data_IF_561386626989
#
_entry.id   IF_561386626989
#
_cell.length_a   1.000
_cell.length_b   1.000
_cell.length_c   1.000
_cell.angle_alpha   90.00
_cell.angle_beta   90.00
_cell.angle_gamma   90.00
#
_symmetry.space_group_name_H-M   'P 1'
#
loop_
_entity.id
_entity.type
_entity.pdbx_description
1 polymer ?
#
# COMPACT_ATOMS: atom_id res chain seq x y z
N UNK A 1 -15.17 -23.22 -6.28
CA UNK A 1 -15.76 -23.44 -4.90
C UNK A 1 -15.29 -22.65 -3.58
N UNK A 2 -16.15 -22.86 -2.68
CA UNK A 2 -15.79 -22.47 -1.05
C UNK A 2 -15.34 -23.43 0.03
N UNK A 3 -14.11 -23.05 0.24
CA UNK A 3 -13.35 -23.61 1.61
C UNK A 3 -14.25 -22.93 2.81
N UNK A 4 -14.98 -23.81 3.63
CA UNK A 4 -14.77 -23.90 5.28
C UNK A 4 -13.97 -23.75 5.87
N UNK A 5 -13.64 -22.48 7.05
CA UNK A 5 -13.01 -22.93 8.25
C UNK A 5 -13.30 -24.19 8.67
N UNK A 6 -12.04 -24.95 8.87
CA UNK A 6 -11.63 -26.40 9.33
C UNK A 6 -11.82 -26.34 11.09
N UNK A 7 -12.60 -27.04 11.50
CA UNK A 7 -12.58 -27.49 13.38
C UNK A 7 -11.15 -27.16 13.81
N UNK A 8 -10.15 -27.66 13.02
CA UNK A 8 -8.96 -27.11 13.73
C UNK A 8 -8.33 -25.50 13.84
N UNK A 9 -8.51 -24.99 12.49
CA UNK A 9 -8.68 -23.59 12.31
C UNK A 9 -9.49 -22.76 13.08
N UNK A 10 -10.44 -23.58 13.54
CA UNK A 10 -11.59 -22.51 14.55
C UNK A 10 -10.86 -22.46 15.91
N UNK A 11 -10.44 -23.68 15.96
CA UNK A 11 -9.63 -24.20 17.46
C UNK A 11 -8.17 -23.00 17.85
N UNK A 12 -7.77 -22.88 17.24
CA UNK A 12 -6.42 -21.81 16.66
C UNK A 12 -7.21 -20.39 16.52
N UNK A 13 -8.41 -20.49 15.87
CA UNK A 13 -8.99 -18.61 16.15
C UNK A 13 -9.36 -18.23 17.51
N UNK A 14 -10.22 -19.73 18.58
CA UNK A 14 -10.21 -19.05 19.69
C UNK A 14 -9.05 -19.15 20.75
N UNK A 15 -8.09 -19.69 20.70
CA UNK A 15 -6.61 -19.63 21.05
C UNK A 15 -6.56 -18.30 21.36
N UNK A 16 -6.27 -17.34 19.92
CA UNK A 16 -5.86 -16.12 19.61
C UNK A 16 -6.88 -15.04 20.53
N UNK A 17 -7.98 -15.36 20.73
CA UNK A 17 -8.81 -14.52 21.44
C UNK A 17 -8.46 -14.55 23.14
N UNK A 18 -8.34 -16.15 23.46
CA UNK A 18 -8.13 -16.45 24.89
C UNK A 18 -7.13 -15.51 25.25
N UNK A 19 -5.90 -15.61 24.34
CA UNK A 19 -4.76 -14.90 24.92
C UNK A 19 -4.72 -13.17 24.72
N UNK A 20 -6.47 -12.80 24.39
CA UNK A 20 -6.23 -11.57 23.88
C UNK A 20 -5.45 -10.79 22.92
N UNK A 21 -5.00 -11.23 22.17
CA UNK A 21 -4.64 -10.82 20.51
C UNK A 21 -5.83 -10.39 19.94
N UNK A 22 -6.85 -10.82 19.96
CA UNK A 22 -8.03 -10.21 19.19
C UNK A 22 -9.69 -10.21 20.39
N UNK A 23 -10.05 -9.23 20.22
CA UNK A 23 -11.42 -9.13 21.10
C UNK A 23 -12.42 -10.07 20.73
N UNK A 24 -12.53 -11.08 20.02
CA UNK A 24 -13.46 -11.97 19.88
C UNK A 24 -13.00 -12.57 17.91
N UNK A 25 -13.69 -13.60 17.61
CA UNK A 25 -13.91 -14.67 16.27
C UNK A 25 -13.75 -13.28 15.40
N UNK A 26 -15.12 -12.93 15.25
CA UNK A 26 -15.68 -11.62 14.72
C UNK A 26 -14.50 -10.44 14.21
N UNK A 27 -13.88 -10.04 15.11
CA UNK A 27 -12.35 -9.41 15.00
C UNK A 27 -11.45 -9.76 14.03
N UNK A 28 -11.25 -10.94 14.54
CA UNK A 28 -10.16 -11.82 13.90
C UNK A 28 -10.95 -11.93 12.41
N UNK A 29 -12.00 -12.13 12.39
CA UNK A 29 -12.34 -12.25 10.64
C UNK A 29 -12.34 -11.20 9.88
N UNK A 30 -12.60 -9.96 10.48
CA UNK A 30 -12.46 -8.68 9.97
C UNK A 30 -11.05 -7.95 9.30
N UNK A 31 -10.07 -8.09 9.77
CA UNK A 31 -8.99 -8.16 10.67
C UNK A 31 -8.31 -9.13 9.02
N UNK A 32 -8.68 -10.54 8.74
CA UNK A 32 -8.23 -11.23 7.85
C UNK A 32 -9.08 -10.81 6.78
N UNK A 33 -10.23 -10.00 6.98
CA UNK A 33 -10.59 -9.68 5.46
C UNK A 33 -10.20 -8.14 4.65
N UNK A 34 -9.58 -7.29 5.86
CA UNK A 34 -9.09 -6.34 5.81
C UNK A 34 -7.47 -6.84 5.06
N UNK A 35 -6.69 -7.54 5.40
CA UNK A 35 -5.57 -7.97 5.14
C UNK A 35 -5.70 -8.45 3.60
N UNK A 36 -6.82 -9.46 3.68
CA UNK A 36 -6.57 -10.32 2.00
C UNK A 36 -7.23 -9.11 0.82
N UNK A 37 -7.72 -8.13 1.33
CA UNK A 37 -8.42 -6.70 0.57
C UNK A 37 -7.50 -6.09 -0.27
N UNK A 38 -6.53 -5.48 0.93
CA UNK A 38 -5.63 -5.40 0.77
C UNK A 38 -4.38 -5.50 0.03
N UNK A 39 -3.94 -7.11 0.14
CA UNK A 39 -3.62 -7.75 -0.65
C UNK A 39 -3.96 -7.64 -2.44
N UNK A 40 -5.05 -7.75 -2.66
CA UNK A 40 -5.87 -8.17 -3.29
C UNK A 40 -6.15 -6.67 -4.42
N UNK A 41 -5.89 -5.58 -3.63
CA UNK A 41 -5.87 -4.15 -4.05
C UNK A 41 -4.76 -4.41 -4.86
N UNK A 42 -5.34 -4.23 -6.73
CA UNK A 42 -4.49 -3.69 -7.49
C UNK A 42 -4.56 -2.65 -7.44
N UNK A 43 -3.40 -2.37 -7.39
CA UNK A 43 -3.19 -0.26 -7.47
C UNK A 43 -3.77 0.09 -8.75
N UNK A 44 -4.84 0.84 -8.25
CA UNK A 44 -5.65 1.47 -9.37
C UNK A 44 -4.81 2.28 -10.07
N UNK A 45 -3.88 2.30 -11.04
CA UNK A 45 -3.25 3.30 -11.55
C UNK A 45 -4.51 4.36 -11.80
N UNK A 46 -3.99 5.77 -11.37
CA UNK A 46 -4.90 6.78 -12.06
C UNK A 46 -4.07 7.17 -13.17
N UNK A 47 -4.95 7.42 -14.28
CA UNK A 47 -4.86 8.02 -15.90
C UNK A 47 -4.40 9.66 -15.23
N UNK A 48 -3.83 10.07 -15.35
CA UNK A 48 -2.92 11.52 -15.41
C UNK A 48 -2.31 11.64 -16.50
N UNK A 49 -2.52 12.66 -16.91
CA UNK A 49 -1.53 13.49 -17.59
C UNK A 49 0.50 13.75 -16.99
N UNK A 50 1.20 13.90 -17.44
CA UNK A 50 2.51 13.61 -16.98
C UNK A 50 2.92 15.00 -16.37
N UNK A 51 2.32 16.19 -16.21
CA UNK A 51 2.50 17.23 -15.81
C UNK A 51 1.79 17.02 -14.69
N UNK A 52 0.60 16.68 -14.29
CA UNK A 52 -0.08 16.45 -13.21
C UNK A 52 0.77 15.52 -12.20
N UNK A 53 1.33 14.39 -12.56
CA UNK A 53 1.71 13.40 -11.71
C UNK A 53 3.15 13.62 -11.28
N UNK A 54 4.14 14.63 -12.40
CA UNK A 54 5.24 15.06 -11.59
C UNK A 54 5.17 16.12 -10.79
N UNK A 55 3.90 17.27 -10.67
CA UNK A 55 4.02 18.24 -9.57
C UNK A 55 3.42 17.38 -8.36
N UNK A 56 2.68 16.28 -8.46
CA UNK A 56 2.44 15.45 -6.93
C UNK A 56 3.52 14.79 -6.88
N UNK A 57 3.63 14.11 -7.64
CA UNK A 57 5.36 13.49 -6.75
C UNK A 57 6.44 14.48 -6.47
N UNK A 58 6.38 15.49 -7.18
CA UNK A 58 7.27 16.88 -6.23
C UNK A 58 6.57 17.14 -4.86
N UNK A 59 5.49 17.11 -4.82
CA UNK A 59 5.09 17.66 -3.52
C UNK A 59 5.44 17.00 -2.71
N UNK A 60 5.20 15.37 -2.97
CA UNK A 60 5.24 14.83 -1.81
C UNK A 60 6.63 14.19 -1.27
N UNK A 61 7.39 14.68 -2.13
CA UNK A 61 9.22 14.80 -1.41
C UNK A 61 9.07 16.27 -0.88
N UNK A 62 8.49 17.31 -1.48
CA UNK A 62 8.51 18.63 -0.35
C UNK A 62 7.92 18.00 0.83
N UNK A 63 7.08 17.28 0.99
CA UNK A 63 6.62 17.29 2.73
C UNK A 63 6.78 16.08 3.48
N UNK A 64 7.61 15.31 2.85
CA UNK A 64 8.20 13.98 3.53
C UNK A 64 10.06 14.33 3.56
N UNK A 65 10.33 14.80 2.57
CA UNK A 65 11.32 15.33 2.42
C UNK A 65 12.59 13.91 1.62
N UNK A 66 12.09 12.51 1.95
CA UNK A 66 12.75 11.56 1.30
C UNK A 66 11.52 10.19 0.99
N UNK A 67 11.26 9.76 0.27
CA UNK A 67 10.32 8.97 -0.49
C UNK A 67 10.93 7.51 -0.87
N UNK A 68 10.70 6.53 -0.90
CA UNK A 68 10.85 5.47 -1.58
C UNK A 68 9.54 5.58 -2.62
N UNK A 69 10.19 4.93 -4.75
CA UNK A 69 9.23 5.51 -5.36
C UNK A 69 8.46 4.39 -5.16
N UNK A 70 8.53 3.04 -4.29
CA UNK A 70 7.39 2.31 -4.47
C UNK A 70 6.08 2.73 -3.13
N UNK A 71 6.62 3.52 -2.05
CA UNK A 71 5.79 4.60 -1.17
C UNK A 71 5.13 5.40 -2.11
N UNK A 72 5.14 5.60 -2.98
CA UNK A 72 4.75 7.20 -3.87
C UNK A 72 3.67 6.51 -4.66
N UNK A 73 3.81 4.85 -5.53
CA UNK A 73 3.37 4.35 -5.77
C UNK A 73 1.91 3.90 -4.84
N UNK A 74 2.55 3.52 -4.14
CA UNK A 74 1.23 3.19 -3.09
C UNK A 74 -0.06 4.76 -2.56
N UNK A 75 0.95 5.23 -2.07
CA UNK A 75 0.00 6.86 -2.20
C UNK A 75 -0.27 7.39 -2.64
N UNK A 76 -0.03 7.52 -4.04
CA UNK A 76 -0.13 8.31 -5.12
C UNK A 76 -0.69 7.60 -6.28
N UNK A 77 -0.90 6.26 -6.09
CA UNK A 77 -1.97 5.14 -7.17
C UNK A 77 -1.50 5.40 -8.67
N UNK A 78 0.18 5.60 -9.01
CA UNK A 78 0.81 6.37 -9.93
C UNK A 78 1.69 5.34 -10.61
N UNK A 79 1.10 5.12 -11.80
CA UNK A 79 2.32 4.16 -12.24
C UNK A 79 3.89 4.03 -11.90
N UNK A 80 4.75 2.77 -11.60
CA UNK A 80 6.07 3.11 -10.84
C UNK A 80 6.83 3.13 -12.10
N UNK A 81 6.45 3.31 -13.37
CA UNK A 81 7.59 3.87 -14.30
C UNK A 81 7.59 4.84 -14.62
N UNK A 82 6.19 5.50 -14.64
CA UNK A 82 6.26 7.41 -14.55
C UNK A 82 6.67 7.42 -13.33
N UNK A 83 6.48 6.99 -12.48
CA UNK A 83 6.97 7.67 -11.27
C UNK A 83 8.59 7.87 -11.34
N UNK A 84 9.42 6.44 -11.55
CA UNK A 84 10.65 6.52 -11.97
C UNK A 84 10.98 7.68 -12.82
N UNK A 85 10.63 7.65 -14.26
CA UNK A 85 10.68 8.98 -15.45
C UNK A 85 10.66 10.48 -14.83
N UNK A 86 10.17 10.58 -13.95
CA UNK A 86 9.27 11.71 -13.27
C UNK A 86 10.88 12.15 -12.38
N UNK A 87 11.08 10.87 -11.20
CA UNK A 87 11.87 10.89 -10.16
C UNK A 87 13.29 11.69 -10.77
N UNK A 88 13.67 10.83 -11.87
CA UNK A 88 15.07 11.17 -12.96
C UNK A 88 15.11 11.86 -13.70
N UNK A 89 13.83 12.64 -14.05
CA UNK A 89 14.58 14.48 -14.35
C UNK A 89 14.34 15.13 -13.33
N UNK A 90 13.54 14.97 -12.64
CA UNK A 90 14.05 15.73 -11.24
C UNK A 90 14.94 15.84 -10.89
N UNK A 91 15.97 14.63 -10.55
CA UNK A 91 17.40 14.52 -10.23
C UNK A 91 18.16 15.42 -11.21
N UNK A 92 17.33 15.25 -12.88
CA UNK A 92 18.68 16.23 -13.61
C UNK A 92 18.48 17.46 -13.38
N UNK A 93 17.16 18.07 -13.33
CA UNK A 93 16.90 19.32 -12.96
C UNK A 93 17.78 20.04 -11.76
N UNK A 94 18.17 19.18 -10.70
CA UNK A 94 18.71 19.56 -9.88
C UNK A 94 17.62 19.85 -8.64
N UNK A 95 16.75 19.31 -9.06
CA UNK A 95 15.43 19.82 -7.85
C UNK A 95 15.20 18.57 -6.54
N UNK A 96 15.92 17.41 -7.04
CA UNK A 96 15.97 15.90 -6.05
C UNK A 96 17.53 16.26 -5.93
N UNK A 97 17.20 16.22 -4.59
CA UNK A 97 18.74 15.41 -3.79
C UNK A 97 18.29 14.09 -2.99
N UNK A 98 19.00 12.69 -4.16
CA UNK A 98 19.00 11.20 -3.81
C UNK A 98 19.86 11.36 -2.81
N UNK A 99 19.81 10.36 -1.61
CA UNK A 99 20.14 10.14 -0.92
C UNK A 99 21.55 8.61 -1.84
#
# INVERSE_FOLDING_TARGET
MGSKVSAVQLEQIKQLVASGVYLNTSDFVRDAIRDKLSAIKTIKYRDVDYDTAKKEVMGYFQERGEAYPSEIEEDLELDYKLICEIVDELKREGRLKVL
#
